data_IF_629281198970
#
_entry.id   IF_629281198970
#
_cell.length_a   1.000
_cell.length_b   1.000
_cell.length_c   1.000
_cell.angle_alpha   90.00
_cell.angle_beta   90.00
_cell.angle_gamma   90.00
#
_symmetry.space_group_name_H-M   'P 1'
#
loop_
_entity.id
_entity.type
_entity.pdbx_description
1 polymer ?
#
# COMPACT_ATOMS: atom_id res chain seq x y z
N UNK A 1 -5.92 22.53 -19.44
CA UNK A 1 -6.32 22.54 -17.92
C UNK A 1 -5.62 20.74 -17.99
N UNK A 2 -4.75 20.46 -16.72
CA UNK A 2 -4.58 19.17 -16.37
C UNK A 2 -5.46 18.94 -15.16
N UNK A 3 -6.36 17.87 -15.95
CA UNK A 3 -6.96 16.59 -15.74
C UNK A 3 -6.23 15.95 -14.67
N UNK A 4 -5.38 15.87 -13.10
CA UNK A 4 -4.77 15.01 -12.72
C UNK A 4 -5.61 13.80 -12.16
N UNK A 5 -5.27 12.90 -12.56
CA UNK A 5 -6.05 11.40 -12.08
C UNK A 5 -5.67 11.30 -10.67
N UNK A 6 -7.00 11.55 -10.03
CA UNK A 6 -7.33 11.20 -8.57
C UNK A 6 -6.05 10.68 -7.58
N UNK A 7 -4.76 9.53 -8.05
CA UNK A 7 -4.31 8.91 -7.32
C UNK A 7 -2.65 9.88 -7.36
N UNK A 8 -1.90 9.38 -5.99
CA UNK A 8 -1.14 10.06 -5.81
C UNK A 8 0.17 9.46 -6.49
N UNK A 9 0.83 10.46 -7.45
CA UNK A 9 2.15 10.14 -7.98
C UNK A 9 3.57 9.91 -7.26
N UNK A 10 3.96 9.22 -7.24
CA UNK A 10 5.28 9.00 -6.30
C UNK A 10 6.26 9.51 -7.09
N UNK A 11 7.32 10.42 -6.71
CA UNK A 11 8.57 10.49 -7.39
C UNK A 11 9.84 9.68 -6.97
N UNK A 12 10.56 9.04 -7.97
CA UNK A 12 11.44 8.25 -7.61
C UNK A 12 12.87 8.91 -7.26
N UNK A 13 13.26 8.62 -6.06
CA UNK A 13 14.62 8.68 -6.39
C UNK A 13 16.20 8.26 -7.11
N UNK A 14 15.77 7.39 -7.88
CA UNK A 14 16.75 6.95 -8.69
C UNK A 14 16.74 7.20 -10.25
N UNK A 15 18.16 7.55 -10.38
CA UNK A 15 18.46 8.35 -11.78
C UNK A 15 17.41 7.58 -12.67
N UNK A 16 17.66 6.26 -12.61
CA UNK A 16 16.42 5.37 -13.86
C UNK A 16 15.17 5.41 -13.47
N UNK A 17 14.56 5.50 -14.79
CA UNK A 17 13.20 5.44 -14.65
C UNK A 17 12.70 3.87 -13.94
N UNK A 18 12.16 4.12 -12.85
CA UNK A 18 11.25 2.94 -12.16
C UNK A 18 11.14 1.45 -12.60
N UNK A 19 11.59 0.85 -12.05
CA UNK A 19 11.05 -0.91 -12.50
C UNK A 19 9.64 -1.11 -12.60
N UNK A 20 8.80 -0.33 -12.15
CA UNK A 20 7.31 -0.71 -11.77
C UNK A 20 6.63 -0.21 -12.89
N UNK A 21 7.44 0.98 -13.64
CA UNK A 21 6.86 1.52 -14.79
C UNK A 21 6.74 0.75 -16.24
N UNK A 22 6.15 0.86 -17.25
CA UNK A 22 6.70 0.55 -18.53
C UNK A 22 7.43 1.71 -18.85
N UNK A 23 8.96 1.27 -20.18
CA UNK A 23 10.09 1.97 -20.07
C UNK A 23 9.07 3.24 -21.18
N UNK A 24 8.40 3.35 -21.94
CA UNK A 24 7.50 4.55 -22.95
C UNK A 24 6.48 4.94 -22.40
N UNK A 25 6.03 4.45 -21.10
CA UNK A 25 5.06 5.37 -20.78
C UNK A 25 4.60 5.49 -19.36
N UNK A 26 3.99 6.86 -18.62
CA UNK A 26 4.38 6.91 -16.86
C UNK A 26 2.46 6.38 -16.78
N UNK A 27 2.61 5.11 -16.81
CA UNK A 27 1.78 4.11 -16.66
C UNK A 27 2.51 2.57 -15.71
N UNK A 28 1.95 2.33 -14.68
CA UNK A 28 2.78 1.02 -13.96
C UNK A 28 2.16 0.04 -15.06
N UNK A 29 3.02 -1.10 -14.19
CA UNK A 29 2.84 -2.27 -15.49
C UNK A 29 1.92 -2.91 -14.24
N UNK A 30 1.30 -3.88 -15.51
CA UNK A 30 0.22 -4.29 -14.80
C UNK A 30 -0.78 -5.13 -15.70
N UNK A 31 -1.73 -5.95 -15.30
CA UNK A 31 -2.00 -7.46 -15.56
C UNK A 31 -2.44 -7.36 -17.18
N UNK A 32 -3.45 -6.37 -17.40
CA UNK A 32 -4.61 -6.22 -18.59
C UNK A 32 -3.42 -5.41 -19.78
N UNK A 33 -2.18 -5.00 -19.03
CA UNK A 33 -1.77 -4.36 -20.44
C UNK A 33 -1.71 -2.42 -20.85
N UNK A 34 -2.67 -2.29 -19.75
CA UNK A 34 -3.45 -0.98 -19.94
C UNK A 34 -1.83 0.20 -20.00
N UNK A 35 -2.14 0.68 -21.07
CA UNK A 35 -0.66 2.11 -20.62
C UNK A 35 -1.69 3.58 -21.29
N UNK A 36 -2.81 3.48 -21.21
CA UNK A 36 -3.47 4.86 -20.55
C UNK A 36 -3.70 5.06 -19.43
N UNK A 37 -3.28 6.14 -18.76
CA UNK A 37 -3.07 6.42 -17.49
C UNK A 37 -4.77 6.94 -17.29
N UNK A 38 -5.45 7.45 -17.30
CA UNK A 38 -7.03 7.61 -17.28
C UNK A 38 -7.72 5.72 -16.98
N UNK A 39 -7.52 5.31 -18.14
CA UNK A 39 -8.21 3.86 -18.14
C UNK A 39 -7.40 2.82 -17.47
N UNK A 40 -6.14 2.66 -16.70
CA UNK A 40 -5.79 2.44 -15.81
C UNK A 40 -6.35 2.49 -14.08
N UNK A 41 -6.78 4.00 -14.29
CA UNK A 41 -6.74 4.55 -13.22
C UNK A 41 -8.31 3.86 -12.83
N UNK A 42 -9.09 3.95 -13.80
CA UNK A 42 -11.01 3.73 -13.90
C UNK A 42 -10.68 2.08 -13.61
N UNK A 43 -10.19 1.41 -13.91
CA UNK A 43 -9.84 0.02 -14.08
C UNK A 43 -9.29 -0.41 -12.29
N UNK A 44 -8.47 -0.12 -12.13
CA UNK A 44 -7.67 0.02 -10.55
C UNK A 44 -9.13 0.39 -10.10
N UNK A 45 -9.95 1.33 -10.01
CA UNK A 45 -10.93 1.90 -9.00
C UNK A 45 -11.93 0.90 -9.14
N UNK A 46 -12.11 0.19 -9.88
CA UNK A 46 -13.53 -0.93 -10.30
C UNK A 46 -12.87 -2.33 -9.49
N UNK A 47 -11.69 -2.85 -9.78
CA UNK A 47 -11.63 -3.99 -9.46
C UNK A 47 -10.90 -3.70 -7.82
N UNK A 48 -10.63 -2.69 -7.66
CA UNK A 48 -10.40 -2.19 -5.94
C UNK A 48 -11.70 -2.46 -4.94
N UNK A 49 -12.49 -1.61 -5.55
CA UNK A 49 -14.18 -1.46 -5.20
C UNK A 49 -14.62 -3.36 -4.73
N UNK A 50 -14.51 -3.58 -6.14
CA UNK A 50 -15.06 -5.27 -5.95
C UNK A 50 -14.18 -5.97 -4.87
N UNK A 51 -12.99 -5.95 -4.62
CA UNK A 51 -11.80 -6.20 -3.93
C UNK A 51 -12.51 -6.48 -2.21
N UNK A 52 -12.34 -4.65 -1.69
CA UNK A 52 -12.81 -4.29 -0.94
C UNK A 52 -14.27 -4.84 -0.20
N UNK A 53 -15.47 -4.72 -1.27
CA UNK A 53 -16.47 -5.56 -0.95
C UNK A 53 -16.73 -6.78 -0.44
N UNK A 54 -15.63 -7.50 -1.41
CA UNK A 54 -15.70 -9.25 -0.98
C UNK A 54 -14.62 -9.34 0.63
N UNK A 55 -14.01 -8.33 1.11
CA UNK A 55 -13.38 -7.78 2.22
C UNK A 55 -14.16 -7.61 3.31
N UNK A 56 -15.24 -6.62 2.97
CA UNK A 56 -16.08 -6.46 4.29
C UNK A 56 -17.47 -7.39 4.09
N UNK A 57 -18.19 -7.77 2.83
CA UNK A 57 -19.20 -8.87 3.31
C UNK A 57 -19.12 -10.25 3.20
N UNK A 58 -18.00 -10.96 2.67
CA UNK A 58 -17.75 -12.26 1.93
C UNK A 58 -16.59 -12.94 3.14
N UNK A 59 -16.05 -12.31 2.49
CA UNK A 59 -14.46 -13.30 3.02
C UNK A 59 -13.30 -12.24 3.84
N UNK A 60 -13.03 -11.97 4.63
CA UNK A 60 -11.94 -11.05 5.54
C UNK A 60 -10.65 -11.96 5.22
N UNK A 61 -9.56 -11.52 4.93
CA UNK A 61 -7.96 -11.84 5.21
C UNK A 61 -7.90 -11.74 6.77
N UNK A 62 -7.70 -13.54 6.54
CA UNK A 62 -7.03 -13.92 7.84
C UNK A 62 -5.84 -13.63 8.42
N UNK A 63 -5.64 -13.14 10.05
CA UNK A 63 -4.09 -12.88 10.04
C UNK A 63 -4.18 -12.50 11.52
N UNK A 64 -2.88 -11.83 11.84
CA UNK A 64 -2.97 -11.39 13.17
C UNK A 64 -2.00 -9.99 12.85
N UNK A 65 -2.53 -9.39 12.82
CA UNK A 65 -1.37 -7.93 12.17
C UNK A 65 -0.48 -7.60 12.14
N UNK A 66 0.39 -8.31 11.58
CA UNK A 66 2.01 -8.39 11.12
C UNK A 66 2.08 -8.21 9.38
N UNK A 67 3.19 -8.34 9.03
CA UNK A 67 3.96 -7.77 7.98
C UNK A 67 3.27 -8.74 6.72
N UNK A 68 3.13 -9.97 7.35
CA UNK A 68 2.38 -11.43 6.25
C UNK A 68 0.82 -10.93 6.12
N UNK A 69 0.08 -10.43 7.48
CA UNK A 69 -1.22 -9.79 7.01
C UNK A 69 -1.30 -8.96 6.17
N UNK A 70 -0.71 -8.05 6.42
CA UNK A 70 -0.45 -6.70 5.47
C UNK A 70 -0.23 -7.06 4.04
N UNK A 71 0.92 -8.02 4.07
CA UNK A 71 1.22 -8.64 2.42
C UNK A 71 -0.30 -9.26 1.89
N UNK A 72 -0.98 -9.94 2.84
CA UNK A 72 -1.79 -10.68 2.18
C UNK A 72 -3.03 -9.99 1.50
N UNK A 73 -3.41 -8.95 2.94
CA UNK A 73 -4.53 -7.79 2.52
C UNK A 73 -4.24 -7.25 1.31
N UNK A 74 -3.10 -6.29 1.09
CA UNK A 74 -2.44 -6.03 -0.11
C UNK A 74 -2.22 -6.75 -1.67
N UNK A 75 -1.77 -7.94 -1.66
CA UNK A 75 -1.86 -9.19 -2.14
C UNK A 75 -3.23 -8.94 -2.83
N UNK A 76 -4.64 -9.52 -1.82
CA UNK A 76 -5.81 -9.89 -2.07
C UNK A 76 -6.26 -8.27 -2.81
N UNK A 77 -6.39 -7.60 -2.41
CA UNK A 77 -6.89 -6.21 -2.93
C UNK A 77 -6.37 -5.74 -4.49
N UNK A 78 -5.06 -6.48 -4.83
CA UNK A 78 -3.99 -5.71 -5.82
C UNK A 78 -4.29 -6.77 -7.00
N UNK A 79 -4.72 -7.97 -6.52
CA UNK A 79 -4.47 -9.34 -7.34
C UNK A 79 -4.80 -9.55 -8.80
N UNK A 80 -5.23 -8.62 -9.09
CA UNK A 80 -6.16 -8.74 -10.41
C UNK A 80 -5.42 -7.65 -10.99
N UNK A 81 -5.07 -6.84 -10.51
CA UNK A 81 -4.29 -5.35 -11.41
C UNK A 81 -2.85 -5.39 -11.54
N UNK A 82 -2.11 -5.75 -10.57
CA UNK A 82 -0.70 -5.71 -10.53
C UNK A 82 0.37 -7.16 -10.23
N UNK A 83 1.17 -6.86 -11.00
CA UNK A 83 2.38 -8.23 -10.73
C UNK A 83 3.07 -8.22 -9.31
N UNK A 84 3.18 -7.51 -8.72
CA UNK A 84 3.88 -6.64 -7.77
C UNK A 84 2.89 -7.18 -6.11
N UNK A 85 1.26 -7.35 -6.50
CA UNK A 85 0.50 -7.66 -5.17
C UNK A 85 0.86 -8.78 -4.61
N UNK A 86 0.72 -7.45 -3.12
CA UNK A 86 1.38 -8.54 -1.63
C UNK A 86 2.96 -9.07 -1.85
N UNK A 87 3.68 -7.91 -2.23
CA UNK A 87 5.27 -7.88 -2.15
C UNK A 87 5.41 -6.13 -1.90
N UNK A 88 6.64 -6.63 -1.08
CA UNK A 88 7.32 -5.19 -1.04
C UNK A 88 8.15 -4.21 -1.90
N UNK A 89 7.91 -2.96 -1.93
CA UNK A 89 8.56 -2.37 -2.84
C UNK A 89 10.25 -2.72 -2.31
N UNK A 90 11.16 -2.37 -3.91
CA UNK A 90 11.98 -2.47 -3.65
C UNK A 90 13.38 -0.95 -4.23
N UNK A 91 12.48 -0.21 -4.28
CA UNK A 91 12.75 1.12 -4.93
C UNK A 91 12.62 2.50 -3.49
N UNK A 92 13.39 3.24 -3.86
CA UNK A 92 12.62 4.19 -2.73
C UNK A 92 12.03 5.31 -3.13
N UNK A 93 11.00 6.13 -2.98
CA UNK A 93 9.98 6.55 -3.17
C UNK A 93 9.43 7.97 -2.54
N UNK A 94 9.27 8.89 -2.81
CA UNK A 94 9.08 10.33 -2.09
C UNK A 94 7.86 10.55 -2.68
N UNK A 95 6.99 12.06 -2.08
CA UNK A 95 5.98 12.02 -2.29
C UNK A 95 5.63 14.34 -2.01
N UNK A 96 6.38 14.60 -2.74
CA UNK A 96 6.95 15.93 -2.65
C UNK A 96 8.28 16.89 -1.52
N UNK A 97 7.80 16.56 -0.86
CA UNK A 97 9.34 16.46 0.23
C UNK A 97 9.34 15.98 0.93
N UNK A 98 8.23 14.98 1.66
CA UNK A 98 7.89 13.41 2.15
C UNK A 98 8.86 12.39 2.01
N UNK A 99 9.80 11.98 2.22
CA UNK A 99 10.31 10.58 2.40
C UNK A 99 9.53 9.59 3.02
N UNK A 100 9.75 8.51 2.45
CA UNK A 100 9.10 7.31 2.98
C UNK A 100 10.46 6.52 3.04
N UNK A 101 9.80 5.36 4.13
CA UNK A 101 11.29 4.41 4.53
C UNK A 101 12.30 4.33 3.65
N UNK A 102 13.37 3.75 3.72
CA UNK A 102 13.84 3.26 2.55
C UNK A 102 13.82 1.70 2.23
N UNK A 103 13.33 1.64 0.96
CA UNK A 103 13.24 -0.05 0.57
C UNK A 103 13.70 -1.08 1.39
N UNK A 104 14.86 -1.33 1.46
CA UNK A 104 15.63 -2.02 2.46
C UNK A 104 15.38 -2.35 3.48
N UNK A 105 15.08 -1.40 4.47
CA UNK A 105 14.63 -1.31 5.78
C UNK A 105 13.17 -1.59 5.75
N UNK A 106 12.01 -1.70 5.22
CA UNK A 106 10.71 -1.97 4.90
C UNK A 106 10.25 -3.14 5.95
N UNK A 107 10.71 -4.19 5.80
CA UNK A 107 10.78 -5.41 6.73
C UNK A 107 10.90 -5.10 7.85
N UNK A 108 12.11 -4.83 8.34
CA UNK A 108 12.60 -4.33 9.69
C UNK A 108 11.81 -3.44 10.48
N UNK A 109 10.94 -2.21 9.65
CA UNK A 109 10.20 -1.38 10.66
C UNK A 109 9.09 -2.17 10.43
N UNK A 110 8.45 -2.75 9.47
CA UNK A 110 7.38 -3.75 9.42
C UNK A 110 7.28 -4.71 10.98
N UNK A 111 8.12 -5.57 10.71
CA UNK A 111 8.61 -6.38 11.78
C UNK A 111 8.58 -5.46 13.07
N UNK A 112 9.19 -4.61 13.36
CA UNK A 112 9.04 -3.97 14.56
C UNK A 112 7.89 -3.30 15.07
N UNK A 113 7.67 -2.80 14.54
CA UNK A 113 5.96 -1.69 14.35
C UNK A 113 5.09 -2.86 15.02
N UNK A 114 4.89 -4.22 14.02
CA UNK A 114 3.84 -5.38 14.43
C UNK A 114 4.14 -5.18 15.43
N UNK A 115 5.44 -6.02 16.26
CA UNK A 115 6.14 -6.47 17.76
C UNK A 115 5.36 -5.47 18.65
N UNK A 116 5.62 -4.19 18.68
CA UNK A 116 5.09 -3.19 19.37
C UNK A 116 3.54 -3.34 19.45
N UNK A 117 2.90 -3.51 18.11
CA UNK A 117 1.05 -3.08 18.24
C UNK A 117 1.05 -4.84 19.02
N UNK A 118 1.82 -5.79 19.15
CA UNK A 118 1.29 -7.31 20.09
C UNK A 118 1.72 -6.84 21.45
N UNK A 119 2.79 -6.00 21.54
CA UNK A 119 2.78 -6.12 23.06
C UNK A 119 1.48 -4.64 23.76
N UNK A 120 1.21 -4.11 22.56
CA UNK A 120 -0.04 -2.86 23.26
C UNK A 120 -1.56 -4.15 22.95
N UNK A 121 -1.10 -4.98 23.07
CA UNK A 121 -2.59 -6.13 23.15
C UNK A 121 -3.22 -5.66 22.15
N UNK A 122 -2.89 -5.34 21.02
CA UNK A 122 -3.28 -4.91 19.37
C UNK A 122 -4.64 -3.83 19.79
N UNK A 123 -4.51 -3.25 20.68
CA UNK A 123 -4.89 -1.90 21.13
C UNK A 123 -6.70 -2.22 21.84
N UNK A 124 -6.66 -3.07 22.50
CA UNK A 124 -8.27 -4.03 22.62
C UNK A 124 -8.08 -3.65 24.11
N UNK A 125 -9.50 -3.49 24.56
CA UNK A 125 -9.67 -2.90 25.97
C UNK A 125 -9.42 -1.64 26.29
N UNK A 126 -8.77 -0.44 25.09
CA UNK A 126 -8.60 1.02 25.12
C UNK A 126 -9.94 1.59 25.16
N UNK A 127 -9.86 3.01 25.94
CA UNK A 127 -10.92 3.59 25.96
C UNK A 127 -10.99 4.68 24.39
N UNK A 128 -12.10 5.36 23.63
CA UNK A 128 -11.59 5.69 22.79
C UNK A 128 -10.70 7.19 22.18
N UNK A 129 -10.27 7.85 23.51
CA UNK A 129 -9.52 9.04 23.38
C UNK A 129 -7.85 7.94 23.16
N UNK A 130 -7.90 6.79 24.02
CA UNK A 130 -6.74 6.02 24.20
C UNK A 130 -6.45 5.36 22.80
N UNK A 131 -7.17 4.76 22.49
CA UNK A 131 -7.32 3.85 21.41
C UNK A 131 -6.95 4.99 20.29
N UNK A 132 -7.52 6.34 20.24
CA UNK A 132 -7.50 7.09 19.16
C UNK A 132 -5.76 7.52 18.86
N UNK A 133 -5.39 7.95 19.85
CA UNK A 133 -4.01 8.19 20.21
C UNK A 133 -3.16 7.24 19.75
N UNK A 134 -3.03 6.03 20.11
CA UNK A 134 -2.25 5.14 19.85
C UNK A 134 -2.65 4.08 18.12
N UNK A 135 -3.80 4.38 17.87
CA UNK A 135 -4.08 3.87 16.02
C UNK A 135 -3.45 4.85 15.54
N UNK A 136 -3.52 6.50 15.95
CA UNK A 136 -2.63 7.32 14.90
C UNK A 136 -1.42 7.10 14.86
N UNK A 137 -0.24 6.72 16.07
CA UNK A 137 0.82 6.43 16.51
C UNK A 137 1.30 5.25 15.26
N UNK A 138 0.59 3.98 16.01
CA UNK A 138 0.64 2.78 14.81
C UNK A 138 0.36 3.14 12.91
N UNK A 139 -0.48 3.86 12.85
CA UNK A 139 -1.11 4.24 11.51
C UNK A 139 0.61 5.67 11.07
N UNK A 140 0.94 6.45 11.54
CA UNK A 140 2.18 6.97 11.08
C UNK A 140 3.27 6.10 10.95
N UNK A 141 3.73 5.20 12.02
CA UNK A 141 4.66 4.15 11.77
C UNK A 141 4.46 3.41 10.56
N UNK A 142 3.65 2.87 10.05
CA UNK A 142 2.91 2.47 8.93
C UNK A 142 2.96 3.15 7.45
N UNK A 143 3.87 4.15 7.58
CA UNK A 143 3.98 5.44 6.57
C UNK A 143 5.59 5.10 5.99
N UNK A 144 5.32 3.53 5.82
CA UNK A 144 6.48 2.76 5.45
C UNK A 144 6.76 3.15 3.49
#
# INVERSE_FOLDING_TARGET
MKSGSGFSKYDSTEISRSVYYYKDFDVLINKENIKDANALAEYEADMTMLRQYQLEKEQMVKGRFGSTHLKRIHGYIFQDIYPFAGKLRTENIEKGSTFFCKSQFIEENLNSTFSNLAKDRYLVSLNPEEFSQKVAYYMSELKI
#
